data_IF_431642947413
#
_entry.id   IF_431642947413
#
_cell.length_a   1.000
_cell.length_b   1.000
_cell.length_c   1.000
_cell.angle_alpha   90.00
_cell.angle_beta   90.00
_cell.angle_gamma   90.00
#
_symmetry.space_group_name_H-M   'P 1'
#
loop_
_entity.id
_entity.type
_entity.pdbx_description
1 polymer ?
#
# COMPACT_ATOMS: atom_id res chain seq x y z
N UNK A 1 -49.03 59.24 43.54
CA UNK A 1 -50.02 58.43 43.16
C UNK A 1 -50.68 59.69 42.23
N UNK A 2 -51.26 59.18 40.83
CA UNK A 2 -51.45 57.49 40.73
C UNK A 2 -50.03 57.18 40.06
N UNK A 3 -49.79 56.17 38.93
CA UNK A 3 -50.32 56.23 37.80
C UNK A 3 -49.46 55.61 37.16
N UNK A 4 -50.30 54.41 36.20
CA UNK A 4 -49.61 53.70 35.15
C UNK A 4 -49.71 53.74 33.42
N UNK A 5 -48.87 53.40 32.92
CA UNK A 5 -49.31 52.53 31.54
C UNK A 5 -47.89 51.81 30.87
N UNK A 6 -48.09 50.49 30.09
CA UNK A 6 -47.16 49.61 30.03
C UNK A 6 -47.75 49.28 28.09
N UNK A 7 -46.87 48.73 27.82
CA UNK A 7 -46.28 47.89 26.44
C UNK A 7 -45.73 49.14 25.65
N UNK A 8 -44.32 48.42 25.16
CA UNK A 8 -43.80 47.33 24.25
C UNK A 8 -44.31 46.98 23.18
N UNK A 9 -43.27 46.24 22.15
CA UNK A 9 -43.38 46.08 21.06
C UNK A 9 -43.71 47.57 19.62
N UNK A 10 -43.48 46.89 18.21
CA UNK A 10 -41.45 46.27 18.29
C UNK A 10 -41.31 46.62 16.77
N UNK A 11 -40.04 46.84 16.28
CA UNK A 11 -40.11 45.71 14.92
C UNK A 11 -40.29 46.56 13.58
N UNK A 12 -40.11 47.83 12.63
CA UNK A 12 -39.00 47.84 11.77
C UNK A 12 -39.54 47.39 9.93
N UNK A 13 -40.30 48.38 9.72
CA UNK A 13 -40.73 48.33 8.13
C UNK A 13 -39.30 49.39 7.19
N UNK A 14 -38.53 48.28 6.38
CA UNK A 14 -37.85 49.20 5.52
C UNK A 14 -37.94 48.26 4.41
N UNK A 15 -39.14 48.44 3.37
CA UNK A 15 -38.74 47.60 2.47
C UNK A 15 -37.96 48.36 1.13
N UNK A 16 -36.77 47.64 0.77
CA UNK A 16 -36.31 47.88 -0.25
C UNK A 16 -36.42 46.51 -1.63
N UNK A 17 -37.25 46.83 -2.86
CA UNK A 17 -36.68 45.59 -3.86
C UNK A 17 -36.11 46.32 -4.92
N UNK A 18 -35.73 44.97 -5.75
CA UNK A 18 -35.32 44.89 -7.24
C UNK A 18 -33.91 44.97 -7.53
N UNK A 19 -33.05 43.70 -7.36
CA UNK A 19 -32.17 43.74 -8.57
C UNK A 19 -32.16 42.29 -9.06
N UNK A 20 -32.58 41.71 -10.26
CA UNK A 20 -32.87 40.39 -10.20
C UNK A 20 -31.07 40.60 -11.06
N UNK A 21 -30.06 40.01 -10.28
CA UNK A 21 -28.88 39.42 -10.94
C UNK A 21 -28.78 38.45 -11.11
N UNK A 22 -28.94 37.86 -12.69
CA UNK A 22 -28.66 36.08 -13.16
C UNK A 22 -26.97 36.55 -13.27
N UNK A 23 -26.38 35.97 -11.96
CA UNK A 23 -25.05 35.71 -12.56
C UNK A 23 -25.28 34.49 -12.17
N UNK A 24 -24.48 33.31 -12.95
CA UNK A 24 -24.69 31.77 -13.15
C UNK A 24 -24.05 31.34 -12.20
N UNK A 25 -24.12 30.80 -11.39
CA UNK A 25 -23.15 29.68 -10.15
C UNK A 25 -22.46 28.81 -11.68
N UNK A 26 -21.19 29.54 -12.18
CA UNK A 26 -20.05 28.78 -12.62
C UNK A 26 -19.31 27.55 -11.26
N UNK A 27 -20.17 26.58 -11.20
CA UNK A 27 -19.88 25.82 -10.74
C UNK A 27 -18.69 25.24 -11.41
N UNK A 28 -17.40 25.70 -11.09
CA UNK A 28 -16.10 24.93 -11.87
C UNK A 28 -15.89 23.36 -11.69
N UNK A 29 -16.67 22.80 -12.27
CA UNK A 29 -16.70 21.32 -12.42
C UNK A 29 -15.26 21.09 -12.52
N UNK A 30 -14.49 20.63 -11.36
CA UNK A 30 -13.04 19.67 -11.96
C UNK A 30 -13.61 18.71 -12.07
N UNK A 31 -13.83 18.34 -13.45
CA UNK A 31 -13.69 17.27 -14.21
C UNK A 31 -12.10 16.94 -14.27
N UNK A 32 -11.90 15.95 -12.54
CA UNK A 32 -10.69 14.99 -12.88
C UNK A 32 -11.27 14.19 -14.13
N UNK A 33 -10.13 14.76 -15.22
CA UNK A 33 -9.51 13.31 -15.77
C UNK A 33 -9.14 12.42 -14.97
N UNK A 34 -9.72 11.19 -13.97
CA UNK A 34 -9.06 10.07 -13.83
C UNK A 34 -8.80 9.71 -14.86
N UNK A 35 -7.99 10.49 -15.19
CA UNK A 35 -6.48 8.99 -16.30
C UNK A 35 -6.91 8.29 -16.14
N UNK A 36 -7.42 7.23 -16.89
CA UNK A 36 -7.63 5.87 -16.70
C UNK A 36 -6.02 5.02 -16.03
N UNK A 37 -5.55 4.77 -14.88
CA UNK A 37 -4.21 4.60 -14.72
C UNK A 37 -3.67 3.45 -15.24
N UNK A 38 -2.12 3.71 -15.80
CA UNK A 38 -1.66 3.50 -16.92
C UNK A 38 -1.44 1.93 -16.72
N UNK A 39 -1.51 1.10 -17.88
CA UNK A 39 -1.61 -0.28 -17.42
C UNK A 39 -0.42 -1.10 -16.51
N UNK A 40 0.96 -0.39 -16.63
CA UNK A 40 1.99 -0.30 -16.27
C UNK A 40 2.35 -0.11 -14.69
N UNK A 41 1.04 1.30 -14.37
CA UNK A 41 1.02 1.78 -13.27
C UNK A 41 0.09 1.03 -12.11
N UNK A 42 -1.07 0.64 -12.52
CA UNK A 42 -2.01 -0.77 -12.41
C UNK A 42 -1.13 -1.97 -11.96
N UNK A 43 -0.23 -2.72 -12.67
CA UNK A 43 0.77 -3.89 -12.82
C UNK A 43 1.82 -3.53 -11.42
N UNK A 44 2.33 -2.13 -11.33
CA UNK A 44 3.39 -1.94 -10.26
C UNK A 44 2.50 -2.23 -8.82
N UNK A 45 1.56 -1.02 -8.80
CA UNK A 45 0.52 -1.11 -7.71
C UNK A 45 0.37 -2.97 -7.40
N UNK A 46 -0.54 -3.67 -8.38
CA UNK A 46 -0.81 -4.72 -8.10
C UNK A 46 0.56 -5.64 -7.81
N UNK A 47 1.75 -5.54 -8.08
CA UNK A 47 2.98 -6.14 -7.70
C UNK A 47 3.24 -5.78 -6.12
N UNK A 48 3.14 -4.82 -6.12
CA UNK A 48 3.59 -4.08 -4.66
C UNK A 48 2.97 -4.25 -3.82
N UNK A 49 1.70 -4.78 -3.84
CA UNK A 49 0.57 -4.41 -2.81
C UNK A 49 1.00 -6.06 -1.77
N UNK A 50 1.35 -6.06 -0.45
CA UNK A 50 1.43 -6.81 0.44
C UNK A 50 0.63 -6.39 1.75
N UNK A 51 -0.57 -6.26 1.49
CA UNK A 51 -1.28 -5.86 2.61
C UNK A 51 -1.95 -7.54 3.18
N UNK A 52 -1.81 -8.30 2.58
CA UNK A 52 -1.98 -9.94 2.31
C UNK A 52 -0.67 -10.83 2.10
N UNK A 53 -0.96 -11.77 3.11
CA UNK A 53 0.62 -13.05 3.02
C UNK A 53 0.84 -13.22 1.76
N UNK A 54 1.46 -13.10 0.38
CA UNK A 54 2.14 -12.97 -0.99
C UNK A 54 3.18 -13.67 -0.94
N UNK A 55 3.63 -14.69 -1.50
CA UNK A 55 4.77 -15.56 -2.22
C UNK A 55 5.66 -14.46 -2.33
N UNK A 56 6.51 -14.95 -2.71
CA UNK A 56 8.00 -14.12 -3.10
C UNK A 56 9.16 -15.10 -3.45
N UNK A 57 9.79 -15.16 -4.63
CA UNK A 57 10.79 -15.55 -5.16
C UNK A 57 12.38 -14.79 -5.39
N UNK A 58 13.10 -14.93 -4.98
CA UNK A 58 14.40 -14.42 -5.63
C UNK A 58 15.76 -14.61 -5.07
N UNK A 59 16.79 -13.89 -4.92
CA UNK A 59 17.52 -14.33 -4.83
C UNK A 59 18.46 -13.41 -3.56
N UNK A 60 19.23 -13.95 -2.60
CA UNK A 60 19.52 -12.73 -1.39
C UNK A 60 20.59 -11.78 -2.03
N UNK A 61 20.39 -10.76 -2.17
CA UNK A 61 21.47 -9.47 -2.80
C UNK A 61 22.21 -9.16 -1.67
N UNK A 62 22.00 -8.94 -0.19
CA UNK A 62 22.65 -8.63 0.64
C UNK A 62 21.62 -8.32 2.16
N UNK A 63 22.64 -8.27 3.03
CA UNK A 63 21.37 -8.33 4.46
C UNK A 63 22.49 -6.55 5.16
N UNK A 64 21.31 -5.91 5.29
CA UNK A 64 21.28 -4.83 5.89
C UNK A 64 21.60 -4.51 7.57
N UNK A 65 22.75 -4.87 8.10
CA UNK A 65 22.78 -5.27 9.54
C UNK A 65 22.35 -3.99 10.08
N UNK A 66 22.41 -2.72 9.69
CA UNK A 66 21.66 -1.62 10.40
C UNK A 66 20.51 -1.62 10.59
N UNK A 67 19.57 -1.87 9.74
CA UNK A 67 18.21 -2.07 9.97
C UNK A 67 17.41 -3.18 9.85
N UNK A 68 17.99 -4.36 10.29
CA UNK A 68 17.82 -5.54 10.26
C UNK A 68 16.60 -5.81 9.13
N UNK A 69 17.27 -5.66 7.48
CA UNK A 69 16.70 -5.76 6.57
C UNK A 69 17.52 -6.90 5.49
N UNK A 70 16.77 -7.90 5.34
CA UNK A 70 16.90 -8.41 3.75
C UNK A 70 16.91 -8.07 2.36
N UNK A 71 17.95 -7.99 1.57
CA UNK A 71 17.56 -7.03 0.43
C UNK A 71 17.51 -8.13 -1.02
N UNK A 72 16.25 -8.25 -1.60
CA UNK A 72 16.26 -9.72 -2.51
C UNK A 72 16.37 -8.86 -3.88
N UNK A 73 17.44 -9.66 -4.92
CA UNK A 73 17.01 -9.87 -5.72
C UNK A 73 15.85 -10.23 -6.71
N UNK A 74 14.82 -9.60 -6.76
CA UNK A 74 13.32 -9.80 -6.58
C UNK A 74 12.71 -10.49 -8.06
N UNK A 75 12.30 -11.55 -8.45
CA UNK A 75 12.19 -12.47 -9.64
C UNK A 75 10.88 -12.67 -9.81
N UNK A 76 9.76 -13.53 -8.76
CA UNK A 76 8.71 -14.22 -8.84
C UNK A 76 7.79 -13.42 -7.69
N UNK A 77 6.67 -13.18 -7.69
CA UNK A 77 5.51 -12.83 -6.99
C UNK A 77 4.66 -14.11 -7.10
N UNK A 78 3.60 -14.58 -6.23
CA UNK A 78 2.64 -15.74 -6.02
C UNK A 78 1.41 -14.94 -5.38
N UNK A 79 0.07 -14.66 -5.78
CA UNK A 79 -1.08 -14.27 -4.93
C UNK A 79 -1.96 -15.98 -4.40
N UNK A 80 -1.33 -17.04 -4.96
CA UNK A 80 -2.11 -17.96 -4.78
C UNK A 80 -2.43 -18.86 -3.07
N UNK A 81 -2.90 -18.07 -2.54
CA UNK A 81 -2.92 -18.38 -1.14
C UNK A 81 -4.16 -19.41 -0.93
N UNK A 82 -4.01 -20.40 0.06
CA UNK A 82 -2.66 -20.16 1.28
C UNK A 82 -1.38 -21.04 1.11
N UNK A 83 -1.25 -22.00 0.23
CA UNK A 83 -0.22 -22.89 -0.22
C UNK A 83 0.85 -22.29 -1.35
N UNK A 84 0.42 -21.59 -2.01
CA UNK A 84 1.56 -20.51 -2.88
C UNK A 84 2.08 -21.27 -4.01
N UNK A 85 1.87 -22.95 -3.78
CA UNK A 85 2.44 -23.63 -4.64
C UNK A 85 2.66 -23.07 -6.32
N UNK A 86 1.83 -22.55 -6.92
CA UNK A 86 1.61 -22.49 -8.47
C UNK A 86 1.18 -20.48 -8.35
N UNK A 87 0.94 -20.20 -9.29
CA UNK A 87 0.25 -18.58 -9.49
C UNK A 87 1.40 -17.65 -9.24
N UNK A 88 2.70 -18.38 -9.94
CA UNK A 88 4.02 -17.78 -9.81
C UNK A 88 4.26 -16.86 -11.25
N UNK A 89 4.12 -15.45 -10.75
CA UNK A 89 4.40 -14.69 -12.37
C UNK A 89 5.71 -14.18 -11.69
N UNK A 90 6.20 -13.79 -13.22
CA UNK A 90 7.36 -12.79 -13.02
C UNK A 90 7.61 -11.69 -13.06
N UNK A 91 8.50 -10.86 -12.38
CA UNK A 91 8.40 -9.72 -11.74
C UNK A 91 9.21 -8.73 -12.45
N UNK A 92 9.13 -7.88 -13.82
CA UNK A 92 9.76 -7.37 -14.88
C UNK A 92 11.05 -6.09 -14.08
N UNK A 93 12.24 -6.56 -15.00
CA UNK A 93 13.53 -5.70 -14.76
C UNK A 93 14.40 -6.13 -13.54
N UNK A 94 15.28 -5.75 -13.19
CA UNK A 94 15.56 -5.94 -11.93
C UNK A 94 15.21 -5.32 -10.79
N UNK A 95 14.06 -5.73 -10.83
CA UNK A 95 13.58 -5.34 -9.06
C UNK A 95 14.04 -6.01 -8.19
N UNK A 96 14.10 -4.96 -6.97
CA UNK A 96 14.91 -5.41 -5.96
C UNK A 96 13.63 -5.28 -4.67
N UNK A 97 13.69 -5.94 -3.81
CA UNK A 97 12.60 -5.92 -2.79
C UNK A 97 12.97 -6.07 -0.83
N UNK A 98 13.82 -5.02 -0.35
CA UNK A 98 13.67 -5.18 1.15
C UNK A 98 12.64 -6.03 1.68
N UNK A 99 13.34 -6.60 3.01
CA UNK A 99 12.12 -7.46 3.48
C UNK A 99 12.94 -7.72 5.01
N UNK A 100 12.03 -7.19 5.92
CA UNK A 100 12.09 -7.17 7.67
C UNK A 100 12.14 -8.50 8.08
N UNK A 101 12.84 -9.12 9.55
CA UNK A 101 12.17 -10.67 9.91
C UNK A 101 10.94 -10.05 10.93
N UNK A 102 10.04 -10.89 11.17
CA UNK A 102 9.01 -10.87 12.05
C UNK A 102 9.64 -10.69 13.70
N UNK A 103 10.79 -11.30 14.02
CA UNK A 103 11.19 -11.74 15.15
C UNK A 103 13.22 -11.76 15.27
N UNK A 104 13.50 -11.50 16.75
CA UNK A 104 14.72 -11.65 16.56
C UNK A 104 15.59 -12.96 16.52
N UNK A 105 14.64 -13.89 16.72
CA UNK A 105 14.98 -14.96 16.31
C UNK A 105 15.01 -15.63 15.03
N UNK A 106 14.55 -14.82 14.32
CA UNK A 106 14.14 -15.15 12.83
C UNK A 106 15.70 -14.34 12.30
N UNK A 107 15.46 -12.80 12.89
CA UNK A 107 16.76 -12.36 12.40
C UNK A 107 18.09 -13.06 12.56
N UNK A 108 18.75 -13.50 13.77
CA UNK A 108 19.67 -14.34 13.91
C UNK A 108 19.94 -15.77 12.67
N UNK A 109 18.97 -16.23 12.47
CA UNK A 109 19.08 -17.29 11.32
C UNK A 109 19.14 -16.59 9.46
N UNK A 110 17.90 -15.54 9.51
CA UNK A 110 18.81 -14.38 8.35
C UNK A 110 20.35 -14.03 8.28
N UNK A 111 20.88 -13.44 9.23
CA UNK A 111 22.02 -13.30 9.59
C UNK A 111 23.36 -14.29 9.04
N UNK A 112 22.77 -15.57 8.72
CA UNK A 112 23.52 -17.11 8.41
C UNK A 112 23.54 -16.86 7.07
N UNK A 113 22.57 -16.22 6.05
CA UNK A 113 22.39 -16.64 4.77
C UNK A 113 23.31 -16.49 3.65
N UNK A 114 23.91 -17.03 2.60
CA UNK A 114 24.80 -16.53 1.80
C UNK A 114 24.66 -15.58 0.68
N UNK A 115 25.02 -14.93 -0.04
CA UNK A 115 24.43 -14.30 -0.99
C UNK A 115 24.59 -14.96 -2.08
N UNK A 116 23.59 -14.19 -3.26
CA UNK A 116 22.56 -15.17 -4.21
C UNK A 116 21.82 -15.90 -3.87
N UNK A 117 22.14 -16.71 -2.79
CA UNK A 117 21.20 -17.58 -2.38
C UNK A 117 19.65 -17.69 -2.51
N UNK A 118 19.12 -19.24 -3.72
CA UNK A 118 18.01 -18.72 -4.18
C UNK A 118 16.64 -18.97 -2.57
N UNK A 119 15.60 -18.25 -2.59
CA UNK A 119 14.67 -18.09 -1.28
C UNK A 119 13.19 -18.19 -2.01
N UNK A 120 12.63 -18.95 -1.49
CA UNK A 120 11.22 -18.81 -1.61
C UNK A 120 10.93 -17.89 -0.07
N UNK A 121 9.78 -16.81 -0.15
CA UNK A 121 9.80 -16.17 1.34
C UNK A 121 7.86 -15.89 1.12
N UNK A 122 7.45 -15.84 1.91
CA UNK A 122 6.05 -15.29 2.28
C UNK A 122 6.23 -14.75 3.05
N UNK A 123 5.70 -12.87 2.67
CA UNK A 123 5.45 -11.77 3.63
C UNK A 123 4.42 -11.26 3.14
N UNK A 124 4.17 -10.05 4.48
CA UNK A 124 2.89 -9.23 4.43
C UNK A 124 3.26 -8.05 5.03
N UNK A 125 2.73 -6.52 4.72
CA UNK A 125 3.08 -5.76 5.07
C UNK A 125 2.49 -5.41 6.73
N UNK A 126 3.02 -5.15 7.32
CA UNK A 126 2.30 -4.37 9.17
C UNK A 126 1.34 -3.35 9.28
N UNK A 127 1.18 -2.61 7.89
CA UNK A 127 0.10 -1.22 7.63
C UNK A 127 0.81 0.11 8.19
N UNK A 128 2.14 -0.17 8.30
CA UNK A 128 2.70 0.85 8.38
C UNK A 128 3.73 0.85 7.09
N UNK A 129 3.44 0.13 6.50
CA UNK A 129 4.90 0.34 5.08
C UNK A 129 6.22 -0.80 5.10
N UNK A 130 6.23 -1.26 6.48
CA UNK A 130 7.15 -2.29 6.42
C UNK A 130 6.59 -3.95 6.42
N UNK A 131 7.61 -4.78 5.47
CA UNK A 131 7.16 -6.06 5.08
C UNK A 131 8.19 -6.66 5.93
N UNK A 132 7.56 -7.99 6.93
CA UNK A 132 7.43 -8.38 7.73
C UNK A 132 7.57 -10.34 7.30
N UNK A 133 8.83 -11.05 7.00
CA UNK A 133 8.82 -12.42 6.59
C UNK A 133 8.21 -13.29 7.79
N UNK A 134 6.84 -13.87 6.87
CA UNK A 134 5.97 -14.62 7.99
C UNK A 134 6.55 -15.88 7.72
N UNK A 135 7.91 -16.87 6.31
CA UNK A 135 7.92 -17.75 6.99
C UNK A 135 9.42 -17.61 5.53
N UNK A 136 10.00 -18.97 5.17
CA UNK A 136 11.09 -18.75 4.33
C UNK A 136 11.54 -19.79 4.17
N UNK A 137 11.51 -20.64 2.85
CA UNK A 137 12.56 -21.55 2.59
C UNK A 137 13.50 -21.58 1.54
N UNK A 138 14.40 -22.04 1.60
CA UNK A 138 15.74 -22.38 0.51
C UNK A 138 15.55 -23.19 -0.44
N UNK A 139 15.52 -22.97 -1.53
CA UNK A 139 14.83 -23.34 -2.84
C UNK A 139 16.06 -23.52 -4.03
N UNK A 140 17.28 -23.74 -3.21
CA UNK A 140 18.90 -24.44 -4.14
C UNK A 140 18.67 -25.75 -4.16
N UNK A 141 17.78 -26.46 -3.15
CA UNK A 141 17.78 -27.73 -3.74
C UNK A 141 17.17 -28.42 -5.01
N UNK A 142 17.42 -29.77 -5.78
CA UNK A 142 16.87 -30.61 -6.42
C UNK A 142 14.96 -29.84 -6.85
N UNK A 143 14.28 -29.78 -8.01
CA UNK A 143 13.24 -29.15 -7.92
C UNK A 143 12.64 -30.31 -7.72
N UNK A 144 11.33 -29.44 -7.09
CA UNK A 144 10.11 -30.40 -6.23
C UNK A 144 9.49 -31.36 -7.60
N UNK A 145 9.85 -31.37 -8.00
CA UNK A 145 9.46 -31.74 -9.82
C UNK A 145 9.99 -32.16 -11.19
N UNK A 146 10.46 -33.65 -11.40
CA UNK A 146 11.27 -33.51 -12.70
C UNK A 146 11.07 -33.04 -14.09
N UNK A 147 11.02 -32.38 -14.97
CA UNK A 147 11.47 -32.01 -15.91
C UNK A 147 10.64 -32.85 -16.93
#
# INVERSE_FOLDING_TARGET
MPTRRFSRFSILFLSLAGSLGLSLTAVIAHAQLETEPHPMDTFIKGVTNFSEPTGVRGTVRYIEKDRETLWLNWKQRSDARPLFETGWKFVPGDATLAVQPRDSEQWEKLLNLSQDLPLELIIQDDGKGHRHILSYEDISGPPKTPL
#
